data_IF_916990511618
#
_entry.id   IF_916990511618
#
_cell.length_a   1.000
_cell.length_b   1.000
_cell.length_c   1.000
_cell.angle_alpha   90.00
_cell.angle_beta   90.00
_cell.angle_gamma   90.00
#
_symmetry.space_group_name_H-M   'P 1'
#
loop_
_entity.id
_entity.type
_entity.pdbx_description
1 polymer ?
#
# COMPACT_ATOMS: atom_id res chain seq x y z
N UNK A 1 -13.80 -35.02 -0.01
CA UNK A 1 -15.40 -34.74 0.90
C UNK A 1 -15.75 -33.36 0.35
N UNK A 2 -17.50 -33.72 -0.36
CA UNK A 2 -17.66 -32.32 -0.46
C UNK A 2 -18.17 -31.24 1.34
N UNK A 3 -17.24 -30.23 0.01
CA UNK A 3 -17.86 -29.09 1.71
C UNK A 3 -19.24 -29.04 2.19
N UNK A 4 -19.97 -29.28 3.04
CA UNK A 4 -21.46 -28.69 3.22
C UNK A 4 -21.88 -27.60 3.06
N UNK A 5 -22.88 -27.19 1.95
CA UNK A 5 -23.12 -26.01 1.78
C UNK A 5 -23.29 -25.28 2.82
N UNK A 6 -22.69 -23.88 2.87
CA UNK A 6 -22.43 -22.84 4.18
C UNK A 6 -23.84 -22.08 4.30
N UNK A 7 -24.55 -22.02 5.52
CA UNK A 7 -25.57 -21.27 5.88
C UNK A 7 -24.96 -19.79 6.11
N UNK A 8 -24.69 -18.96 5.50
CA UNK A 8 -24.06 -17.56 5.82
C UNK A 8 -24.95 -17.02 7.04
N UNK A 9 -26.25 -17.40 7.21
CA UNK A 9 -26.96 -16.69 8.09
C UNK A 9 -26.89 -17.32 9.60
N UNK A 10 -26.25 -18.40 9.62
CA UNK A 10 -26.02 -19.73 10.79
C UNK A 10 -24.65 -19.43 11.38
N UNK A 11 -23.21 -18.51 10.15
CA UNK A 11 -22.25 -18.49 10.30
C UNK A 11 -22.45 -16.82 11.19
N UNK A 12 -23.51 -16.16 10.71
CA UNK A 12 -23.09 -14.60 11.23
C UNK A 12 -23.97 -14.61 12.65
N UNK A 13 -24.90 -15.44 12.68
CA UNK A 13 -25.02 -15.69 14.26
C UNK A 13 -23.64 -16.48 15.33
N UNK A 14 -23.17 -17.03 14.79
CA UNK A 14 -22.42 -17.55 15.70
C UNK A 14 -21.30 -16.22 15.62
N UNK A 15 -20.57 -15.79 14.44
CA UNK A 15 -20.18 -14.57 14.88
C UNK A 15 -20.82 -13.52 15.76
N UNK A 16 -21.67 -13.24 15.83
CA UNK A 16 -22.37 -11.98 16.56
C UNK A 16 -21.93 -12.73 18.57
N UNK A 17 -22.84 -14.22 18.61
CA UNK A 17 -22.46 -15.02 20.00
C UNK A 17 -21.00 -14.52 20.18
N UNK A 18 -20.11 -14.63 19.42
CA UNK A 18 -18.63 -14.76 19.64
C UNK A 18 -18.50 -13.49 20.15
N UNK A 19 -18.93 -12.36 19.03
CA UNK A 19 -18.72 -11.00 19.54
C UNK A 19 -19.57 -10.56 21.01
N UNK A 20 -20.73 -11.22 21.19
CA UNK A 20 -21.08 -10.85 22.50
C UNK A 20 -20.32 -11.40 24.01
N UNK A 21 -20.01 -12.51 24.10
CA UNK A 21 -19.26 -13.14 25.00
C UNK A 21 -17.76 -12.35 24.83
N UNK A 22 -17.03 -11.50 23.64
CA UNK A 22 -15.91 -11.13 24.20
C UNK A 22 -16.35 -10.02 24.72
N UNK A 23 -17.45 -9.00 24.33
CA UNK A 23 -18.04 -7.88 24.89
C UNK A 23 -18.04 -7.80 26.37
N UNK A 24 -18.73 -8.85 26.69
CA UNK A 24 -19.23 -8.94 27.77
C UNK A 24 -18.54 -9.20 29.72
N UNK A 25 -16.84 -9.64 28.63
CA UNK A 25 -15.74 -10.08 29.65
C UNK A 25 -14.84 -9.19 29.83
N UNK A 26 -15.19 -8.49 31.10
CA UNK A 26 -14.29 -7.59 31.75
C UNK A 26 -12.73 -7.78 31.80
N UNK A 27 -12.84 -9.04 32.18
CA UNK A 27 -11.60 -9.98 31.84
C UNK A 27 -12.10 -11.30 31.54
N UNK A 28 -11.02 -11.88 30.76
CA UNK A 28 -11.42 -13.16 29.74
C UNK A 28 -11.01 -14.28 30.47
N UNK A 29 -12.10 -14.65 31.53
CA UNK A 29 -11.50 -15.70 32.78
C UNK A 29 -12.27 -16.75 32.10
N UNK A 30 -11.92 -18.16 32.67
CA UNK A 30 -11.92 -19.54 32.41
C UNK A 30 -13.17 -19.91 31.85
N UNK A 31 -14.26 -19.07 32.32
CA UNK A 31 -15.92 -19.70 32.13
C UNK A 31 -15.66 -19.05 30.73
N UNK A 32 -15.51 -17.89 30.11
CA UNK A 32 -15.37 -16.90 29.22
C UNK A 32 -14.78 -17.66 27.98
N UNK A 33 -13.71 -17.94 28.12
CA UNK A 33 -12.96 -19.10 27.70
C UNK A 33 -13.31 -20.43 27.11
N UNK A 34 -14.34 -21.03 28.11
CA UNK A 34 -15.12 -22.38 27.55
C UNK A 34 -16.23 -22.05 26.88
N UNK A 35 -16.98 -21.03 26.95
CA UNK A 35 -18.04 -20.43 26.37
C UNK A 35 -17.48 -20.10 24.62
N UNK A 36 -16.66 -19.18 24.54
CA UNK A 36 -15.51 -19.23 23.25
C UNK A 36 -15.57 -20.28 22.41
N UNK A 37 -14.51 -21.34 23.14
CA UNK A 37 -14.06 -22.64 22.38
C UNK A 37 -15.22 -22.89 21.79
N UNK A 38 -16.35 -23.62 22.55
CA UNK A 38 -17.96 -23.87 22.30
C UNK A 38 -18.26 -22.81 20.21
N UNK A 39 -18.00 -22.12 21.03
CA UNK A 39 -18.73 -20.83 19.84
C UNK A 39 -17.73 -21.44 18.58
N UNK A 40 -16.35 -21.00 18.56
CA UNK A 40 -15.50 -21.13 17.99
C UNK A 40 -15.59 -22.95 17.08
N UNK A 41 -15.88 -23.86 17.93
CA UNK A 41 -15.89 -25.63 17.27
C UNK A 41 -17.32 -25.64 16.47
N UNK A 42 -18.98 -24.87 17.14
CA UNK A 42 -19.83 -24.72 16.18
C UNK A 42 -19.21 -24.13 14.97
N UNK A 43 -18.71 -22.92 14.36
CA UNK A 43 -18.51 -22.44 13.70
C UNK A 43 -17.95 -23.04 12.72
N UNK A 44 -16.34 -23.93 12.97
CA UNK A 44 -15.87 -24.93 12.32
C UNK A 44 -16.78 -25.83 11.73
N UNK A 45 -17.58 -27.15 12.67
CA UNK A 45 -18.57 -27.31 11.88
C UNK A 45 -19.75 -27.31 11.45
N UNK A 46 -20.39 -26.11 11.23
CA UNK A 46 -21.05 -24.93 10.57
C UNK A 46 -20.41 -24.70 9.15
N UNK A 47 -18.93 -25.73 9.16
CA UNK A 47 -17.70 -24.66 7.63
C UNK A 47 -17.82 -23.42 7.85
N UNK A 48 -17.38 -23.01 8.32
CA UNK A 48 -16.72 -21.71 8.25
C UNK A 48 -14.97 -22.08 8.48
N UNK A 49 -14.14 -21.21 7.88
CA UNK A 49 -12.96 -21.34 7.21
C UNK A 49 -12.04 -21.34 8.81
N UNK A 50 -11.15 -21.94 9.29
CA UNK A 50 -10.15 -21.38 10.35
C UNK A 50 -9.09 -20.48 10.01
N UNK A 51 -9.14 -19.80 8.73
CA UNK A 51 -8.59 -19.12 8.16
C UNK A 51 -9.24 -17.85 7.49
N UNK A 52 -10.56 -17.78 7.86
CA UNK A 52 -11.59 -16.36 7.95
C UNK A 52 -11.28 -15.84 9.21
N UNK A 53 -10.51 -16.31 10.35
CA UNK A 53 -9.83 -16.29 11.34
C UNK A 53 -8.61 -16.16 11.30
N UNK A 54 -7.68 -15.38 11.07
CA UNK A 54 -5.82 -15.78 10.10
C UNK A 54 -4.77 -15.92 10.59
N UNK A 55 -4.39 -17.01 10.80
CA UNK A 55 -2.23 -17.52 10.61
C UNK A 55 -1.44 -17.31 11.77
N UNK A 56 -0.70 -18.07 11.94
CA UNK A 56 -0.16 -18.35 12.89
C UNK A 56 1.66 -17.75 13.09
N UNK A 57 2.65 -18.04 14.36
CA UNK A 57 3.80 -17.13 14.40
C UNK A 57 5.54 -17.99 14.74
N UNK A 58 6.34 -17.02 14.44
CA UNK A 58 7.45 -18.62 15.28
C UNK A 58 8.64 -17.67 15.22
N UNK A 59 9.95 -18.12 15.98
CA UNK A 59 10.31 -17.22 16.95
C UNK A 59 12.29 -16.73 15.55
N UNK A 60 12.10 -16.66 14.28
CA UNK A 60 12.83 -16.40 13.80
C UNK A 60 12.39 -15.35 12.56
N UNK A 61 13.07 -14.28 12.02
CA UNK A 61 12.84 -14.03 11.08
C UNK A 61 13.88 -13.44 9.84
N UNK A 62 14.02 -14.30 8.73
CA UNK A 62 15.03 -14.08 8.17
C UNK A 62 17.08 -13.89 8.75
N UNK A 63 16.73 -14.62 9.80
CA UNK A 63 18.39 -14.75 10.57
C UNK A 63 18.11 -13.78 11.44
N UNK A 64 17.54 -13.03 11.89
CA UNK A 64 17.25 -12.01 12.95
C UNK A 64 17.31 -12.43 14.25
N UNK A 65 17.92 -12.35 15.57
CA UNK A 65 17.11 -12.37 16.57
C UNK A 65 16.40 -11.13 16.85
N UNK A 66 15.52 -11.52 17.77
CA UNK A 66 14.74 -10.32 17.88
C UNK A 66 14.63 -10.13 19.51
N UNK A 67 15.12 -8.85 20.18
CA UNK A 67 15.95 -8.34 20.99
C UNK A 67 14.69 -7.90 22.05
N UNK A 68 14.35 -7.65 23.29
CA UNK A 68 13.57 -7.89 24.41
C UNK A 68 13.56 -6.35 24.89
N UNK A 69 12.40 -6.55 23.72
CA UNK A 69 11.03 -4.96 24.78
C UNK A 69 10.78 -4.32 23.22
N UNK A 70 9.68 -3.60 23.69
CA UNK A 70 8.58 -3.36 24.22
C UNK A 70 7.10 -4.15 23.71
N UNK A 71 6.79 -5.13 24.54
CA UNK A 71 5.64 -5.98 24.39
C UNK A 71 5.31 -6.39 23.02
N UNK A 72 5.31 -7.92 23.11
CA UNK A 72 5.44 -8.85 22.27
C UNK A 72 3.79 -8.92 21.26
N UNK A 73 4.24 -10.06 20.85
CA UNK A 73 2.65 -10.31 20.03
C UNK A 73 1.27 -9.99 21.14
N UNK A 74 0.43 -9.66 20.54
CA UNK A 74 -0.84 -9.47 21.72
C UNK A 74 -1.71 -10.75 21.18
N UNK A 75 -2.12 -11.84 22.33
CA UNK A 75 -2.71 -12.50 21.99
C UNK A 75 -4.04 -12.60 21.20
N UNK A 76 -4.84 -11.53 21.62
CA UNK A 76 -6.22 -11.28 21.42
C UNK A 76 -6.59 -10.72 19.94
N UNK A 77 -6.09 -11.11 18.83
CA UNK A 77 -6.92 -10.74 17.79
C UNK A 77 -8.66 -11.40 17.31
N UNK A 78 -9.09 -10.74 16.78
CA UNK A 78 -10.30 -11.18 16.77
C UNK A 78 -10.92 -12.33 15.17
N UNK A 79 -9.36 -12.64 15.12
CA UNK A 79 -9.23 -13.84 13.62
C UNK A 79 -8.36 -14.70 14.03
N UNK A 80 -8.70 -15.94 14.21
CA UNK A 80 -7.92 -17.00 14.87
C UNK A 80 -6.76 -17.35 14.38
N UNK A 81 -5.87 -17.74 15.02
CA UNK A 81 -4.24 -17.92 14.46
C UNK A 81 -3.87 -16.29 14.50
N UNK A 82 -4.23 -15.62 14.15
CA UNK A 82 -3.87 -13.88 14.15
C UNK A 82 -3.36 -13.55 15.58
N UNK A 83 -2.84 -12.33 14.91
CA UNK A 83 -2.06 -11.80 16.39
C UNK A 83 -2.11 -10.10 16.28
N UNK A 84 -2.55 -9.43 17.46
CA UNK A 84 -2.14 -7.75 16.97
C UNK A 84 -1.04 -8.12 17.73
N UNK A 85 -0.36 -7.35 16.69
CA UNK A 85 1.30 -7.12 16.79
C UNK A 85 0.87 -5.24 17.09
N UNK A 86 1.82 -4.65 18.22
CA UNK A 86 1.75 -3.41 18.45
C UNK A 86 2.54 -2.42 17.25
N UNK A 87 1.69 -1.02 17.21
CA UNK A 87 2.35 0.03 16.14
C UNK A 87 3.46 -0.08 16.23
N UNK A 88 4.23 0.44 17.76
CA UNK A 88 5.29 0.55 17.53
C UNK A 88 6.50 -0.48 18.15
N UNK A 89 5.96 -1.53 17.95
CA UNK A 89 6.58 -3.00 17.51
C UNK A 89 7.61 -2.86 16.15
N UNK A 90 6.23 -2.65 15.72
CA UNK A 90 6.10 -3.29 13.77
C UNK A 90 6.69 -2.22 13.66
N UNK A 91 6.97 -0.82 14.04
CA UNK A 91 7.70 0.28 13.05
C UNK A 91 9.25 -0.65 13.78
N UNK A 92 9.53 -0.55 14.70
CA UNK A 92 10.89 -0.77 15.27
C UNK A 92 11.48 -2.30 14.67
N UNK A 93 10.41 -3.14 14.32
CA UNK A 93 11.02 -4.67 13.82
C UNK A 93 11.22 -4.13 12.23
N UNK A 94 10.28 -3.26 11.85
CA UNK A 94 10.86 -2.69 10.07
C UNK A 94 11.99 -1.96 10.11
N UNK A 95 12.26 -1.33 11.06
CA UNK A 95 13.65 -0.50 11.13
C UNK A 95 14.87 -1.19 11.50
N UNK A 96 14.37 -2.76 12.52
CA UNK A 96 15.56 -3.39 12.39
C UNK A 96 15.84 -4.14 11.36
N UNK A 97 14.64 -4.17 9.94
CA UNK A 97 14.35 -5.49 8.62
C UNK A 97 15.42 -4.22 7.93
N UNK A 98 15.53 -3.23 8.14
CA UNK A 98 15.91 -1.99 6.76
C UNK A 98 17.84 -1.88 7.55
N UNK A 99 18.03 -1.92 8.71
CA UNK A 99 19.43 -1.82 9.45
C UNK A 99 20.11 -2.88 8.91
N UNK A 100 19.61 -4.36 8.69
CA UNK A 100 20.21 -5.62 8.86
C UNK A 100 19.92 -5.49 7.31
N UNK A 101 19.57 -5.06 6.52
CA UNK A 101 19.33 -4.46 4.77
C UNK A 101 20.83 -3.66 4.57
N UNK A 102 21.15 -3.06 5.33
CA UNK A 102 22.44 -2.50 4.90
C UNK A 102 21.81 -0.61 4.97
N UNK A 103 20.70 -0.69 5.20
CA UNK A 103 20.16 0.82 5.07
C UNK A 103 20.80 1.29 6.47
N UNK A 104 20.92 2.85 6.75
CA UNK A 104 21.52 3.51 8.06
C UNK A 104 20.19 3.89 9.01
N UNK A 105 20.89 3.90 9.84
CA UNK A 105 19.95 4.21 11.15
C UNK A 105 18.77 4.78 11.05
N UNK A 106 18.96 6.16 10.68
CA UNK A 106 18.01 7.26 10.50
C UNK A 106 17.20 6.84 9.50
N UNK A 107 17.82 6.81 8.03
CA UNK A 107 16.82 6.19 7.22
C UNK A 107 15.90 5.11 7.21
N UNK A 108 16.51 4.11 8.04
CA UNK A 108 15.96 3.15 8.23
C UNK A 108 14.65 3.20 9.24
N UNK A 109 15.02 4.30 10.51
CA UNK A 109 13.52 5.00 11.16
C UNK A 109 12.56 5.85 10.15
N UNK A 110 13.00 6.44 9.07
CA UNK A 110 11.96 7.30 8.13
C UNK A 110 11.53 5.56 7.43
N UNK A 111 11.98 4.79 6.88
CA UNK A 111 11.35 4.08 6.14
C UNK A 111 10.33 3.29 7.12
N UNK A 112 10.17 2.67 8.36
CA UNK A 112 9.67 2.11 9.08
C UNK A 112 8.19 3.01 9.19
N UNK A 113 8.66 4.36 9.91
CA UNK A 113 7.47 5.40 9.65
C UNK A 113 6.69 5.42 8.64
N UNK A 114 6.82 5.29 7.96
CA UNK A 114 5.87 5.36 6.45
C UNK A 114 5.09 4.30 6.49
N UNK A 115 5.99 3.48 6.46
CA UNK A 115 5.35 1.65 6.12
C UNK A 115 4.16 1.86 7.41
N UNK A 116 4.43 1.89 8.55
CA UNK A 116 3.43 1.75 9.72
C UNK A 116 2.13 3.22 9.67
N UNK A 117 2.35 4.25 9.21
CA UNK A 117 1.74 4.91 9.20
C UNK A 117 0.57 4.27 7.81
N UNK A 118 0.97 3.60 6.83
CA UNK A 118 -0.38 2.14 6.13
C UNK A 118 -0.90 2.19 6.43
N UNK A 119 -0.20 1.01 7.90
CA UNK A 119 -1.35 0.09 8.92
C UNK A 119 -1.74 0.75 9.56
N UNK A 120 -1.52 1.93 10.33
CA UNK A 120 -1.97 2.84 11.10
C UNK A 120 -3.44 3.08 10.20
N UNK A 121 -3.75 3.61 9.33
CA UNK A 121 -4.83 4.27 8.21
C UNK A 121 -5.39 3.25 8.07
N UNK A 122 -5.12 1.86 8.15
CA UNK A 122 -6.02 0.56 7.21
C UNK A 122 -5.83 0.27 6.00
N UNK A 123 -4.53 0.70 5.45
CA UNK A 123 -4.33 0.62 3.95
C UNK A 123 -3.05 -0.61 4.29
N UNK A 124 -3.97 -1.65 4.35
CA UNK A 124 -3.15 -2.97 4.43
C UNK A 124 -2.38 -3.75 3.48
N UNK A 125 -2.34 -2.83 2.21
CA UNK A 125 -1.84 -3.11 1.04
C UNK A 125 -0.38 -2.34 0.60
N UNK A 126 0.43 -1.90 1.45
CA UNK A 126 1.19 -0.75 1.63
C UNK A 126 1.94 -0.65 2.89
N UNK A 127 1.52 -0.79 3.94
CA UNK A 127 2.61 -1.45 5.35
C UNK A 127 3.10 -2.41 5.50
N UNK A 128 3.18 -2.99 6.66
CA UNK A 128 3.97 -4.62 6.52
C UNK A 128 4.17 -5.63 6.07
N UNK A 129 3.44 -5.82 5.21
CA UNK A 129 2.56 -6.97 4.40
C UNK A 129 3.18 -6.64 2.90
N UNK A 130 4.49 -5.62 2.93
CA UNK A 130 5.03 -4.95 1.75
C UNK A 130 6.63 -5.02 2.10
N UNK A 131 6.94 -5.25 3.28
CA UNK A 131 8.15 -4.70 3.89
C UNK A 131 8.99 -6.40 3.36
N UNK A 132 8.56 -7.23 3.17
CA UNK A 132 9.05 -8.51 2.92
C UNK A 132 9.47 -8.11 0.83
N UNK A 133 8.10 -8.16 0.31
CA UNK A 133 7.87 -8.60 -1.06
C UNK A 133 8.31 -7.15 -2.13
N UNK A 134 8.37 -5.99 -1.43
CA UNK A 134 8.81 -5.18 -2.24
C UNK A 134 10.35 -4.11 -1.73
N UNK A 135 10.69 -4.38 -0.59
CA UNK A 135 11.73 -4.19 0.06
C UNK A 135 12.70 -4.86 -0.02
N UNK A 136 12.56 -5.74 1.27
CA UNK A 136 14.16 -6.98 1.33
C UNK A 136 14.33 -7.50 0.31
N UNK A 137 13.15 -8.67 -0.53
CA UNK A 137 13.55 -9.22 -1.39
C UNK A 137 14.02 -8.49 -2.42
N UNK A 138 14.25 -6.85 -2.77
CA UNK A 138 14.58 -6.56 -3.56
C UNK A 138 15.60 -5.69 -3.76
N UNK A 139 15.94 -5.26 -2.18
CA UNK A 139 17.51 -4.80 -1.58
C UNK A 139 18.24 -6.39 -2.00
N UNK A 140 18.03 -7.21 -1.39
CA UNK A 140 18.74 -8.58 -1.83
C UNK A 140 19.07 -8.92 -2.95
N UNK A 141 17.94 -8.87 -4.19
CA UNK A 141 18.18 -8.65 -5.44
C UNK A 141 18.79 -7.52 -6.17
N UNK A 142 19.29 -6.26 -5.44
CA UNK A 142 19.88 -5.46 -6.23
C UNK A 142 19.46 -4.46 -7.15
N UNK A 143 17.87 -4.73 -6.40
CA UNK A 143 16.69 -3.51 -7.65
C UNK A 143 16.07 -2.05 -6.63
N UNK A 144 16.75 -2.09 -5.80
CA UNK A 144 16.64 -1.19 -4.44
C UNK A 144 17.87 -1.11 -3.81
N UNK A 145 18.83 0.06 -4.03
CA UNK A 145 19.69 0.09 -3.24
C UNK A 145 19.26 0.40 -1.65
N UNK A 146 20.12 -0.12 -0.71
CA UNK A 146 19.51 0.13 0.79
C UNK A 146 19.99 1.65 1.39
N UNK A 147 20.98 2.29 0.27
CA UNK A 147 20.92 3.41 1.16
C UNK A 147 21.97 4.12 -0.70
N UNK A 148 21.57 5.46 -0.86
CA UNK A 148 21.97 6.13 -2.08
C UNK A 148 22.11 7.58 -1.62
N UNK A 149 23.06 8.33 -2.16
CA UNK A 149 22.41 9.46 -2.21
C UNK A 149 21.88 10.34 -2.63
N UNK A 150 21.00 11.55 -2.12
CA UNK A 150 20.25 12.49 -2.94
C UNK A 150 20.79 13.20 -3.66
N UNK A 151 20.83 13.49 -4.69
CA UNK A 151 21.56 14.66 -5.35
C UNK A 151 20.66 15.63 -6.13
N UNK A 152 21.07 16.71 -5.93
CA UNK A 152 20.12 17.69 -6.49
C UNK A 152 20.72 18.45 -8.10
N UNK A 153 19.77 17.83 -8.80
CA UNK A 153 20.35 18.33 -10.05
C UNK A 153 20.16 20.23 -10.54
N UNK A 154 19.30 20.07 -9.85
CA UNK A 154 18.73 21.62 -10.16
C UNK A 154 17.97 21.89 -9.01
N UNK A 155 18.01 23.34 -8.62
CA UNK A 155 17.37 23.95 -7.99
C UNK A 155 17.34 25.92 -8.19
N UNK A 156 15.99 26.14 -7.82
CA UNK A 156 15.62 27.34 -7.68
C UNK A 156 14.97 27.66 -6.17
N UNK A 157 14.78 29.38 -6.24
CA UNK A 157 13.48 29.41 -4.57
C UNK A 157 12.88 28.56 -4.62
N UNK A 158 11.55 28.26 -5.59
CA UNK A 158 10.58 27.80 -5.59
C UNK A 158 10.91 26.09 -5.89
N UNK A 159 11.62 25.57 -6.94
CA UNK A 159 12.10 24.20 -7.46
C UNK A 159 12.67 23.14 -7.23
N UNK A 160 12.82 22.07 -7.00
CA UNK A 160 13.83 21.64 -7.14
C UNK A 160 14.02 20.14 -8.36
N UNK A 161 14.51 19.87 -8.73
CA UNK A 161 15.16 18.36 -9.66
C UNK A 161 16.44 17.78 -8.45
N UNK A 162 15.42 16.05 -8.32
CA UNK A 162 16.49 15.70 -7.53
C UNK A 162 16.46 14.08 -7.94
N UNK A 163 17.61 13.20 -8.04
CA UNK A 163 17.98 12.08 -8.53
C UNK A 163 18.38 10.96 -7.35
N UNK A 164 17.46 10.13 -7.11
CA UNK A 164 17.31 9.10 -5.95
C UNK A 164 18.57 8.12 -6.02
N UNK A 165 19.12 8.07 -7.48
CA UNK A 165 20.26 7.27 -7.46
C UNK A 165 19.98 5.86 -7.26
N UNK A 166 18.57 5.30 -7.29
CA UNK A 166 17.41 3.92 -7.02
C UNK A 166 17.61 3.34 -5.32
N UNK A 167 17.80 4.97 -4.83
CA UNK A 167 17.66 4.60 -3.00
C UNK A 167 16.10 4.36 -3.08
N UNK A 168 15.96 4.00 -1.79
CA UNK A 168 14.74 3.48 -0.73
C UNK A 168 13.60 4.82 -0.45
N UNK A 169 12.44 4.92 -1.65
CA UNK A 169 11.73 6.11 -1.67
C UNK A 169 11.27 6.09 -0.56
N UNK A 170 10.99 5.45 0.50
CA UNK A 170 10.75 6.05 1.89
C UNK A 170 11.25 6.67 2.84
N UNK A 171 12.42 6.67 2.34
CA UNK A 171 13.17 8.38 2.94
C UNK A 171 13.43 8.66 1.86
N UNK A 172 13.51 8.62 0.73
CA UNK A 172 13.79 10.22 -0.51
C UNK A 172 12.42 10.79 -0.29
N UNK A 173 11.45 10.34 -0.27
CA UNK A 173 9.95 11.30 -0.07
C UNK A 173 9.60 11.70 0.84
N UNK A 174 10.24 11.70 1.89
CA UNK A 174 9.80 12.70 3.11
C UNK A 174 10.87 13.69 3.00
N UNK A 175 12.26 13.68 2.61
CA UNK A 175 13.41 14.14 2.48
C UNK A 175 13.04 15.16 1.58
N UNK A 176 12.14 15.29 0.26
CA UNK A 176 11.73 15.79 -0.98
C UNK A 176 10.74 16.65 -0.70
N UNK A 177 9.82 16.02 0.26
CA UNK A 177 8.77 16.99 0.92
C UNK A 177 8.89 17.79 1.69
N UNK A 178 9.93 17.96 2.67
CA UNK A 178 10.42 18.54 3.64
C UNK A 178 10.83 19.75 2.74
N UNK A 179 12.14 19.38 1.79
CA UNK A 179 12.27 20.64 0.80
C UNK A 179 11.20 21.61 0.64
N UNK A 180 10.11 20.83 -0.31
CA UNK A 180 9.27 21.61 -1.06
C UNK A 180 8.48 22.39 0.47
N UNK A 181 8.40 21.66 1.43
CA UNK A 181 7.44 22.88 2.38
C UNK A 181 8.74 23.78 2.87
N UNK A 182 9.60 23.63 2.90
CA UNK A 182 10.52 24.51 3.43
C UNK A 182 10.60 26.16 2.21
N UNK A 183 10.97 25.68 0.92
CA UNK A 183 10.81 26.34 -0.07
C UNK A 183 8.86 27.25 0.20
N UNK A 184 7.73 26.54 0.13
CA UNK A 184 6.18 27.11 0.20
C UNK A 184 6.80 27.77 0.94
N UNK A 185 7.25 27.86 2.84
CA UNK A 185 7.17 28.27 3.26
C UNK A 185 7.82 29.95 3.90
N UNK A 186 8.94 30.08 2.81
CA UNK A 186 9.67 31.24 2.07
C UNK A 186 9.25 31.81 1.26
N UNK A 187 8.52 31.45 0.74
CA UNK A 187 7.84 32.06 -1.18
C UNK A 187 6.55 31.71 -1.58
N UNK A 188 5.82 31.49 -0.58
CA UNK A 188 4.44 31.06 -1.06
C UNK A 188 4.13 29.54 -1.84
N UNK A 189 5.33 29.30 -2.58
CA UNK A 189 5.00 27.53 -3.32
C UNK A 189 6.51 26.81 -3.20
N UNK A 190 6.45 25.73 -2.87
CA UNK A 190 7.36 24.55 -3.27
C UNK A 190 7.39 23.78 -4.20
N UNK A 191 7.99 23.15 -5.26
CA UNK A 191 7.59 21.81 -5.83
C UNK A 191 9.54 20.67 -5.95
N UNK A 192 8.82 20.25 -6.17
CA UNK A 192 10.18 18.90 -5.88
C UNK A 192 10.04 17.79 -6.61
N UNK A 193 10.44 17.43 -8.01
CA UNK A 193 10.62 16.51 -8.79
C UNK A 193 11.93 15.29 -8.52
N UNK A 194 11.73 14.15 -8.43
CA UNK A 194 12.19 13.48 -8.03
C UNK A 194 12.71 12.30 -9.39
N UNK A 195 13.74 11.73 -9.53
CA UNK A 195 13.73 10.82 -10.45
C UNK A 195 14.62 9.86 -10.14
N UNK A 196 14.97 8.67 -10.57
CA UNK A 196 15.73 7.37 -10.20
C UNK A 196 15.46 6.79 -8.59
N UNK A 197 13.72 6.98 -8.28
CA UNK A 197 13.46 6.47 -7.37
C UNK A 197 12.45 5.12 -7.33
N UNK A 198 12.34 4.70 -6.19
CA UNK A 198 11.19 2.96 -5.92
C UNK A 198 10.54 3.61 -5.28
N UNK A 199 9.66 2.73 -4.17
CA UNK A 199 8.70 2.22 -4.21
C UNK A 199 8.31 3.27 -2.75
N UNK A 200 7.23 4.08 -3.07
CA UNK A 200 6.98 4.59 -1.17
C UNK A 200 5.96 4.34 -0.42
N UNK A 201 5.31 3.46 -0.52
CA UNK A 201 3.97 3.19 0.10
C UNK A 201 3.11 3.74 0.23
N UNK A 202 2.11 4.64 0.66
CA UNK A 202 1.37 5.23 1.05
C UNK A 202 1.48 7.24 0.23
N UNK A 203 0.87 7.24 -0.90
CA UNK A 203 1.16 8.75 -1.09
C UNK A 203 0.79 9.99 -0.14
N UNK A 204 -0.47 9.23 0.69
CA UNK A 204 -1.55 10.24 1.61
C UNK A 204 -0.32 10.57 2.59
N UNK A 205 1.23 9.71 3.04
CA UNK A 205 2.25 10.25 3.54
C UNK A 205 2.59 11.52 3.45
N UNK A 206 2.51 11.78 2.72
CA UNK A 206 3.49 13.12 1.68
C UNK A 206 2.80 14.36 1.87
N UNK A 207 1.51 14.09 1.43
CA UNK A 207 0.28 14.89 1.33
C UNK A 207 0.08 15.20 3.14
N UNK A 208 0.30 14.34 3.80
CA UNK A 208 0.09 15.31 5.53
C UNK A 208 1.05 15.65 5.57
N UNK A 209 2.08 15.78 5.47
CA UNK A 209 3.55 16.07 6.00
C UNK A 209 3.32 17.61 5.76
N UNK A 210 2.85 18.09 4.24
CA UNK A 210 2.59 19.53 3.91
C UNK A 210 1.06 19.55 5.46
N UNK A 211 0.17 19.42 5.00
CA UNK A 211 -0.79 19.53 5.88
C UNK A 211 -0.66 19.98 7.28
N UNK A 212 0.09 19.08 7.87
CA UNK A 212 0.67 19.07 9.00
C UNK A 212 1.66 20.22 9.34
N UNK A 213 1.60 20.72 8.41
CA UNK A 213 2.55 22.45 8.57
C UNK A 213 1.61 23.38 8.51
N UNK A 214 0.51 23.72 7.99
CA UNK A 214 -0.48 24.38 7.48
C UNK A 214 0.10 24.47 5.89
N UNK A 215 0.28 23.54 5.07
CA UNK A 215 0.62 23.56 3.49
C UNK A 215 -0.40 23.23 2.69
N UNK A 216 -1.30 23.56 1.98
CA UNK A 216 -1.76 22.38 0.83
C UNK A 216 -0.81 21.64 0.24
N UNK A 217 -0.81 20.25 0.18
CA UNK A 217 0.31 19.54 -0.67
C UNK A 217 -0.38 18.78 -1.37
N UNK A 218 -0.03 18.62 -2.91
CA UNK A 218 -0.15 17.32 -3.73
C UNK A 218 1.19 16.37 -3.60
N UNK A 219 0.49 15.01 -4.37
CA UNK A 219 2.13 14.22 -4.50
C UNK A 219 1.75 13.23 -5.77
N UNK A 220 2.34 12.94 -6.52
CA UNK A 220 2.15 11.40 -7.03
C UNK A 220 3.50 10.73 -7.69
N UNK A 221 3.25 9.79 -8.29
CA UNK A 221 4.31 9.01 -8.48
C UNK A 221 3.85 8.04 -9.47
N UNK A 222 3.95 7.71 -11.01
CA UNK A 222 4.05 6.69 -12.02
C UNK A 222 4.55 5.54 -11.09
N UNK A 223 3.81 4.40 -11.79
CA UNK A 223 3.95 3.09 -11.61
C UNK A 223 4.15 1.78 -12.66
N UNK A 224 4.45 0.82 -12.77
CA UNK A 224 4.94 -0.21 -13.63
C UNK A 224 3.32 -0.14 -14.36
N UNK A 225 3.62 -0.40 -15.74
CA UNK A 225 2.27 -0.75 -16.47
C UNK A 225 1.56 -1.46 -16.15
N UNK A 226 -0.10 -0.76 -16.23
CA UNK A 226 -0.98 -1.82 -15.21
C UNK A 226 -2.50 -1.13 -16.07
N UNK A 227 -2.45 -0.06 -15.65
CA UNK A 227 -3.70 0.32 -16.14
C UNK A 227 -3.85 0.46 -18.18
N UNK A 228 -5.27 -0.44 -18.83
CA UNK A 228 -5.13 -0.13 -20.17
C UNK A 228 -5.54 1.51 -20.09
N UNK A 229 -5.61 2.15 -20.97
CA UNK A 229 -6.02 3.39 -21.70
C UNK A 229 -7.77 3.25 -21.65
N UNK A 230 -8.30 4.03 -22.00
CA UNK A 230 -9.88 4.03 -22.32
C UNK A 230 -10.14 3.32 -23.70
N UNK A 231 -10.81 2.34 -23.99
CA UNK A 231 -10.55 1.41 -25.50
C UNK A 231 -9.67 0.59 -25.44
N UNK A 232 -8.67 0.32 -24.81
CA UNK A 232 -7.46 -0.44 -24.53
C UNK A 232 -7.75 -1.38 -24.29
N UNK A 233 -6.56 -2.24 -24.03
CA UNK A 233 -6.70 -3.59 -23.66
C UNK A 233 -5.43 -3.79 -23.46
N UNK A 234 -4.22 -3.52 -23.71
CA UNK A 234 -2.48 -3.46 -23.26
C UNK A 234 -2.47 -2.64 -22.04
N UNK A 235 -2.08 -2.90 -21.07
CA UNK A 235 -1.40 -2.30 -19.68
C UNK A 235 -0.49 -1.23 -20.26
N UNK A 236 -1.01 -0.03 -20.01
CA UNK A 236 0.19 0.83 -20.52
C UNK A 236 0.85 1.77 -19.32
N UNK A 237 -0.24 2.13 -18.71
CA UNK A 237 0.14 3.23 -17.60
C UNK A 237 0.33 2.22 -16.33
N UNK A 238 0.58 3.10 -15.24
CA UNK A 238 1.11 2.57 -13.70
C UNK A 238 -0.45 2.83 -13.07
N UNK A 239 -0.47 2.24 -12.26
CA UNK A 239 -1.72 2.92 -11.16
C UNK A 239 -1.91 4.22 -9.98
N UNK A 240 -0.65 4.67 -10.87
CA UNK A 240 -0.79 6.29 -10.74
C UNK A 240 -1.29 7.04 -9.97
N UNK A 241 -1.36 6.76 -8.64
CA UNK A 241 -1.86 7.66 -7.69
C UNK A 241 -1.83 9.32 -7.47
N UNK A 242 -2.70 9.72 -7.41
CA UNK A 242 -3.06 11.29 -7.27
C UNK A 242 -3.26 11.86 -5.97
N UNK A 243 -2.57 12.46 -5.03
CA UNK A 243 -2.97 12.48 -3.90
C UNK A 243 -2.66 14.49 -3.51
N UNK A 244 -4.00 14.32 -2.24
CA UNK A 244 -4.20 15.85 -2.06
C UNK A 244 -4.43 15.84 -0.21
N UNK A 245 -3.10 16.75 0.11
CA UNK A 245 -4.17 16.85 1.54
C UNK A 245 -3.76 18.52 2.10
N UNK A 246 -5.15 19.03 2.61
CA UNK A 246 -5.21 20.34 3.09
C UNK A 246 -5.68 20.16 3.96
N UNK A 247 -4.77 21.39 5.23
CA UNK A 247 -5.35 21.80 6.26
C UNK A 247 -6.84 22.00 7.52
N UNK A 248 -7.36 21.73 8.00
CA UNK A 248 -8.58 22.19 8.35
C UNK A 248 -8.45 22.89 9.82
N UNK A 249 -9.71 22.89 10.39
CA UNK A 249 -9.92 22.95 12.05
C UNK A 249 -10.40 22.42 12.44
N UNK A 250 -10.48 21.31 11.81
CA UNK A 250 -11.06 19.72 12.95
C UNK A 250 -9.69 19.08 13.00
N UNK A 251 -9.54 18.21 13.93
CA UNK A 251 -8.70 16.64 14.38
C UNK A 251 -7.70 16.39 13.57
N UNK A 252 -8.06 16.17 12.11
CA UNK A 252 -7.52 15.64 11.30
C UNK A 252 -7.70 16.40 9.82
N UNK A 253 -6.62 16.22 9.13
CA UNK A 253 -6.92 17.29 8.03
C UNK A 253 -7.68 16.33 6.59
N UNK A 254 -8.19 17.17 5.84
CA UNK A 254 -8.54 16.78 4.47
C UNK A 254 -7.82 16.37 3.68
N UNK A 255 -7.49 14.48 3.66
CA UNK A 255 -6.77 13.78 2.53
C UNK A 255 -7.44 12.81 1.54
N UNK A 256 -7.40 12.92 0.41
CA UNK A 256 -7.44 12.21 -0.72
C UNK A 256 -6.12 11.58 -1.24
N UNK A 257 -6.03 9.90 -0.59
CA UNK A 257 -5.26 9.32 -1.22
C UNK A 257 -5.73 7.91 -2.23
N UNK A 258 -5.59 8.22 -3.56
CA UNK A 258 -6.30 7.33 -4.48
C UNK A 258 -5.49 6.41 -5.32
N UNK A 259 -5.38 5.21 -6.26
CA UNK A 259 -4.68 5.08 -7.36
C UNK A 259 -5.70 5.91 -8.34
N UNK A 260 -5.46 5.79 -9.49
CA UNK A 260 -5.83 6.09 -10.89
C UNK A 260 -7.05 5.13 -11.56
N UNK A 261 -6.65 4.18 -11.12
CA UNK A 261 -7.02 2.89 -11.51
C UNK A 261 -7.92 2.36 -10.22
N UNK A 262 -9.33 1.64 -10.82
CA UNK A 262 -10.56 1.51 -9.90
C UNK A 262 -10.02 0.12 -8.68
N UNK A 263 -8.94 -0.38 -8.98
CA UNK A 263 -7.82 -0.85 -8.06
C UNK A 263 -6.53 -1.16 -8.43
N UNK A 264 -5.85 -2.00 -7.32
CA UNK A 264 -4.34 -2.62 -7.38
C UNK A 264 -4.80 -3.73 -7.33
N UNK A 265 -3.19 -4.58 -7.48
CA UNK A 265 -3.65 -5.63 -7.84
C UNK A 265 -3.35 -6.82 -6.75
N UNK A 266 -2.80 -5.79 -5.53
CA UNK A 266 -3.31 -6.35 -3.93
C UNK A 266 -5.15 -6.36 -3.46
N UNK A 267 -5.75 -5.22 -4.26
CA UNK A 267 -6.92 -6.09 -3.68
C UNK A 267 -7.73 -7.05 -4.45
N UNK A 268 -6.87 -7.70 -5.64
CA UNK A 268 -7.54 -8.77 -6.41
C UNK A 268 -6.99 -10.08 -5.54
N UNK A 269 -5.63 -9.61 -5.29
CA UNK A 269 -4.89 -10.82 -4.09
C UNK A 269 -6.11 -10.84 -3.41
N UNK A 270 -6.91 -10.06 -2.73
CA UNK A 270 -7.20 -10.09 -1.34
C UNK A 270 -8.67 -10.80 -2.15
N UNK A 271 -9.49 -10.90 -2.96
CA UNK A 271 -10.16 -11.59 -3.56
C UNK A 271 -10.24 -12.55 -3.68
N UNK A 272 -9.07 -12.82 -4.64
CA UNK A 272 -8.66 -14.46 -4.75
C UNK A 272 -8.63 -15.01 -3.07
N UNK A 273 -7.87 -14.34 -2.21
CA UNK A 273 -7.55 -15.49 -0.98
C UNK A 273 -9.18 -15.53 -0.25
N UNK A 274 -10.12 -14.57 -0.22
CA UNK A 274 -11.57 -14.76 0.10
C UNK A 274 -12.02 -15.84 -0.65
N UNK A 275 -11.97 -16.01 -1.68
CA UNK A 275 -12.25 -16.93 -3.14
C UNK A 275 -13.65 -16.40 -3.21
N UNK A 276 -13.69 -15.22 -3.94
CA UNK A 276 -14.70 -13.99 -4.76
C UNK A 276 -14.59 -13.57 -5.77
N UNK A 277 -15.23 -13.18 -6.44
CA UNK A 277 -14.71 -12.63 -7.98
C UNK A 277 -14.50 -11.15 -7.57
N UNK A 278 -13.70 -10.71 -8.47
CA UNK A 278 -13.86 -9.13 -8.83
C UNK A 278 -14.67 -8.34 -9.36
N UNK A 279 -15.25 -7.19 -8.46
CA UNK A 279 -16.82 -6.66 -9.30
C UNK A 279 -16.43 -6.39 -10.93
N UNK A 280 -17.42 -6.27 -11.40
CA UNK A 280 -17.13 -5.93 -13.24
C UNK A 280 -16.46 -4.73 -13.28
N UNK A 281 -16.09 -4.28 -14.58
CA UNK A 281 -15.08 -3.31 -14.98
C UNK A 281 -14.42 -2.66 -14.08
N UNK A 282 -13.58 -4.30 -13.22
CA UNK A 282 -12.21 -3.70 -12.72
C UNK A 282 -11.07 -4.19 -13.54
N UNK A 283 -11.08 -5.01 -14.27
CA UNK A 283 -10.12 -5.35 -15.21
C UNK A 283 -10.66 -5.89 -16.97
N UNK A 284 -10.21 -5.69 -17.55
CA UNK A 284 -10.19 -6.00 -19.32
C UNK A 284 -9.36 -7.49 -19.42
N UNK A 285 -9.44 -8.36 -20.33
CA UNK A 285 -8.39 -9.20 -20.96
C UNK A 285 -8.16 -8.10 -22.11
N UNK A 286 -7.13 -9.13 -23.32
CA UNK A 286 -6.57 -9.14 -24.47
C UNK A 286 -7.75 -8.82 -25.41
N UNK A 287 -8.98 -9.47 -25.30
CA UNK A 287 -10.32 -9.27 -26.05
C UNK A 287 -10.91 -8.21 -25.89
N UNK A 288 -10.60 -7.36 -24.52
CA UNK A 288 -11.56 -6.27 -24.41
C UNK A 288 -12.39 -6.26 -23.57
N UNK A 289 -12.91 -7.77 -23.27
CA UNK A 289 -13.89 -8.49 -22.06
C UNK A 289 -13.77 -7.98 -20.77
N UNK A 290 -15.19 -7.74 -19.93
CA UNK A 290 -14.49 -7.73 -18.97
C UNK A 290 -14.62 -8.92 -17.87
N UNK A 291 -13.24 -8.76 -17.18
CA UNK A 291 -12.58 -10.15 -15.99
C UNK A 291 -13.20 -10.48 -14.56
N UNK A 292 -13.63 -11.05 -14.31
CA UNK A 292 -13.98 -11.60 -12.58
C UNK A 292 -13.65 -12.87 -12.34
N UNK A 293 -12.78 -13.19 -12.84
CA UNK A 293 -12.46 -14.90 -11.98
C UNK A 293 -10.68 -14.23 -11.70
N UNK A 294 -10.95 -14.22 -10.43
CA UNK A 294 -9.45 -13.68 -9.41
C UNK A 294 -8.35 -14.49 -9.96
N UNK A 295 -8.22 -16.06 -10.06
CA UNK A 295 -7.27 -16.74 -10.65
C UNK A 295 -6.91 -16.69 -11.92
N UNK A 296 -7.55 -16.22 -12.78
CA UNK A 296 -7.59 -15.90 -14.34
C UNK A 296 -6.56 -15.03 -14.55
N UNK A 297 -7.28 -13.84 -14.08
CA UNK A 297 -6.88 -12.13 -14.03
C UNK A 297 -5.64 -12.54 -13.22
N UNK A 298 -4.75 -12.87 -12.24
CA UNK A 298 -3.84 -12.94 -11.65
C UNK A 298 -2.68 -13.30 -12.26
N UNK A 299 -3.09 -14.79 -13.33
CA UNK A 299 -2.55 -15.68 -13.97
C UNK A 299 -2.01 -14.49 -15.49
N UNK A 300 -2.87 -13.62 -15.86
CA UNK A 300 -3.08 -13.04 -17.58
C UNK A 300 -2.40 -11.88 -16.79
N UNK A 301 -2.45 -11.16 -16.01
CA UNK A 301 -1.72 -10.43 -14.85
C UNK A 301 -0.40 -10.38 -15.20
N UNK A 302 0.26 -11.41 -15.18
CA UNK A 302 1.91 -11.99 -15.36
C UNK A 302 2.05 -12.37 -16.62
N UNK A 303 1.23 -12.52 -17.55
CA UNK A 303 1.24 -12.84 -19.32
C UNK A 303 1.32 -11.30 -19.80
N UNK A 304 0.40 -10.44 -19.17
CA UNK A 304 0.26 -9.23 -20.13
C UNK A 304 -0.90 -9.59 -20.54
N UNK A 305 -1.76 -10.52 -20.56
CA UNK A 305 -3.49 -10.73 -21.24
C UNK A 305 -3.85 -10.32 -20.22
N UNK A 306 -3.99 -9.22 -19.44
CA UNK A 306 -5.40 -8.84 -18.36
C UNK A 306 -4.86 -7.48 -17.87
N UNK A 307 -5.19 -6.27 -17.82
CA UNK A 307 -4.80 -4.71 -17.17
C UNK A 307 -5.97 -4.22 -16.67
N UNK A 308 -5.60 -3.65 -15.54
CA UNK A 308 -6.30 -2.78 -14.66
C UNK A 308 -7.48 -2.08 -15.50
N UNK A 309 -8.98 -1.49 -15.04
CA UNK A 309 -9.12 0.00 -15.58
C UNK A 309 -8.93 0.67 -14.82
N UNK A 310 -8.87 2.11 -15.79
CA UNK A 310 -9.07 3.64 -14.51
C UNK A 310 -10.23 3.09 -14.06
N UNK A 311 -10.28 4.65 -13.19
CA UNK A 311 -11.64 4.74 -13.02
C UNK A 311 -12.47 5.43 -13.67
N UNK A 312 -13.75 4.40 -13.69
CA UNK A 312 -15.06 4.69 -14.98
C UNK A 312 -14.34 3.60 -15.57
N UNK A 313 -14.17 2.86 -15.56
CA UNK A 313 -13.98 1.70 -16.17
C UNK A 313 -13.24 1.67 -17.96
N UNK A 314 -13.65 0.41 -18.46
CA UNK A 314 -12.51 0.21 -19.75
C UNK A 314 -13.08 1.32 -21.01
N UNK A 315 -14.10 1.82 -20.53
CA UNK A 315 -14.74 2.08 -21.93
C UNK A 315 -15.55 4.00 -21.46
N UNK A 316 -15.93 4.78 -21.88
CA UNK A 316 -16.58 5.92 -21.41
C UNK A 316 -18.13 5.91 -20.70
N UNK A 317 -19.19 4.96 -20.82
CA UNK A 317 -19.82 4.77 -20.40
C UNK A 317 -20.17 4.84 -18.71
N UNK A 318 -19.10 4.61 -18.35
CA UNK A 318 -19.24 4.89 -16.30
C UNK A 318 -17.68 5.74 -16.16
N UNK A 319 -17.25 6.56 -17.56
CA UNK A 319 -16.44 7.53 -17.79
C UNK A 319 -14.84 7.10 -17.34
N UNK A 320 -14.88 6.22 -17.76
CA UNK A 320 -13.20 6.01 -17.84
C UNK A 320 -12.07 6.54 -18.32
N UNK A 321 -12.48 7.34 -19.67
CA UNK A 321 -11.92 8.32 -19.88
C UNK A 321 -11.07 9.23 -18.53
N UNK A 322 -12.13 9.70 -17.86
CA UNK A 322 -11.55 10.53 -16.89
C UNK A 322 -10.49 9.87 -15.50
N UNK A 323 -10.74 9.05 -15.39
CA UNK A 323 -10.00 8.23 -14.69
C UNK A 323 -8.28 7.86 -15.64
N UNK A 324 -8.32 7.81 -16.95
CA UNK A 324 -7.37 7.22 -17.90
C UNK A 324 -7.02 8.69 -17.87
N UNK A 325 -7.55 9.91 -18.02
CA UNK A 325 -6.94 11.30 -18.14
C UNK A 325 -6.12 11.55 -16.69
N UNK A 326 -6.82 11.12 -15.59
CA UNK A 326 -6.10 11.81 -14.73
C UNK A 326 -4.38 10.65 -14.43
N UNK A 327 -4.56 9.21 -14.76
CA UNK A 327 -3.45 8.48 -14.55
C UNK A 327 -2.32 9.30 -15.62
N UNK A 328 -2.88 9.81 -16.70
CA UNK A 328 -1.69 10.65 -17.58
C UNK A 328 -1.27 11.24 -17.39
N UNK A 329 -1.88 12.60 -16.57
CA UNK A 329 -1.71 13.54 -16.07
C UNK A 329 -0.47 13.41 -14.97
N UNK A 330 -0.59 12.49 -13.88
CA UNK A 330 0.24 11.66 -13.32
C UNK A 330 1.31 11.43 -13.66
N UNK A 331 1.54 10.59 -15.07
CA UNK A 331 2.22 9.77 -15.48
C UNK A 331 3.25 11.20 -15.94
N UNK A 332 2.50 11.95 -17.08
CA UNK A 332 3.14 13.26 -17.83
C UNK A 332 3.96 14.58 -16.42
N UNK A 333 3.52 14.48 -15.22
CA UNK A 333 4.12 15.64 -14.30
C UNK A 333 4.91 13.99 -13.71
N UNK A 334 5.08 13.40 -13.62
CA UNK A 334 6.14 12.35 -13.05
C UNK A 334 7.41 12.20 -14.24
N UNK A 335 7.01 12.53 -15.24
CA UNK A 335 8.51 12.46 -16.52
C UNK A 335 8.74 13.73 -17.58
N UNK A 336 8.34 14.73 -16.94
CA UNK A 336 8.07 15.54 -18.28
C UNK A 336 9.57 16.80 -17.37
N UNK A 337 9.75 16.45 -15.93
CA UNK A 337 10.68 17.05 -15.63
C UNK A 337 11.98 16.45 -15.75
N UNK A 338 12.08 14.83 -16.41
CA UNK A 338 12.98 14.82 -16.76
C UNK A 338 13.90 15.34 -18.64
N UNK A 339 15.10 16.06 -18.39
CA UNK A 339 15.61 15.59 -19.93
C UNK A 339 15.45 14.77 -20.43
N UNK A 340 15.33 14.43 -21.86
CA UNK A 340 14.92 13.59 -22.48
C UNK A 340 15.72 12.48 -22.35
N UNK A 341 17.33 11.91 -21.79
CA UNK A 341 17.75 10.78 -21.85
C UNK A 341 17.59 9.40 -22.60
N UNK A 342 17.75 9.82 -23.75
CA UNK A 342 17.63 8.76 -25.23
C UNK A 342 18.68 7.29 -24.79
N UNK A 343 18.15 6.13 -24.97
CA UNK A 343 18.48 4.83 -25.14
C UNK A 343 17.97 3.90 -23.92
N UNK A 344 17.58 2.98 -24.84
CA UNK A 344 16.84 1.64 -24.33
C UNK A 344 17.51 0.93 -22.85
N UNK A 345 16.52 0.61 -22.17
CA UNK A 345 16.32 -0.79 -21.74
C UNK A 345 16.62 -0.03 -19.70
N UNK A 346 15.43 -0.68 -19.16
CA UNK A 346 15.43 -0.75 -17.63
C UNK A 346 14.23 0.28 -17.18
N UNK A 347 13.48 -0.43 -16.19
CA UNK A 347 12.45 0.33 -15.84
C UNK A 347 12.73 1.54 -14.50
N UNK A 348 12.82 2.40 -14.93
CA UNK A 348 13.22 3.93 -14.05
C UNK A 348 11.59 4.12 -13.53
N UNK A 349 11.61 4.55 -12.05
CA UNK A 349 10.17 5.38 -11.80
C UNK A 349 10.63 6.26 -11.03
N UNK A 350 9.31 7.63 -11.17
CA UNK A 350 9.55 8.28 -10.53
C UNK A 350 8.50 9.24 -9.94
N UNK A 351 8.39 10.42 -9.16
CA UNK A 351 7.69 11.14 -8.51
C UNK A 351 7.83 12.93 -8.21
N UNK A 352 6.21 12.99 -8.08
CA UNK A 352 5.94 14.53 -7.97
C UNK A 352 5.50 14.73 -6.40
N UNK A 353 6.33 15.60 -6.11
CA UNK A 353 6.06 16.37 -4.82
C UNK A 353 5.69 17.88 -4.57
N UNK A 354 4.57 18.51 -4.87
CA UNK A 354 4.13 19.74 -5.29
C UNK A 354 3.71 20.65 -3.93
N UNK A 355 3.14 21.60 -4.41
CA UNK A 355 2.29 22.71 -3.59
C UNK A 355 1.42 23.09 -4.80
#
# INVERSE_FOLDING_TARGET
MKRKQCDDSQLQALRLKASEIIASAHEFNGEGKAKYKKVVKDFIDAGGATDDLIVRIGTHFFGCPVGKSSQGPLEDSPVEGSRRLDFDYLEKFMAECFMASGTPEKESKVCANVLIEADKRGIDSHGIGRLKSIYMDRIKSGILKPFAPIDIIKETETTALIDANMGIGLYVGPHCMDMAITKAKKYGLGFVAVRNSTHYGIAGYYATMASSKGCIGFCGTNARPSIAPTFGVEPCLGTNPLCFGIPTDEAFPFVIDCATSICQRGKIEKYARSGKPTPKGMVVDSSGEERTDTDGILKGMVKGDCALCPIGGGGDELGGYKGYSWATVVELLSIAFQELCSSGSGLVRFRVLGF
#
